data_IF_595215819179
#
_entry.id   IF_595215819179
#
_cell.length_a   1.000
_cell.length_b   1.000
_cell.length_c   1.000
_cell.angle_alpha   90.00
_cell.angle_beta   90.00
_cell.angle_gamma   90.00
#
_symmetry.space_group_name_H-M   'P 1'
#
loop_
_entity.id
_entity.type
_entity.pdbx_description
1 polymer ?
#
# COMPACT_ATOMS: atom_id res chain seq x y z
N UNK A 1 9.99 5.52 25.70
CA UNK A 1 9.21 6.02 24.80
C UNK A 1 9.70 5.57 23.00
N UNK A 2 10.65 5.51 22.85
CA UNK A 2 11.43 4.71 21.27
C UNK A 2 11.08 3.25 21.61
N UNK A 3 10.64 2.59 22.48
CA UNK A 3 10.25 1.35 22.00
C UNK A 3 8.74 1.06 21.81
N UNK A 4 7.88 2.08 21.99
CA UNK A 4 6.69 2.24 22.19
C UNK A 4 6.53 2.79 20.65
N UNK A 5 7.16 3.59 20.08
CA UNK A 5 7.02 4.05 18.78
C UNK A 5 7.63 3.03 17.63
N UNK A 6 8.64 2.07 18.10
CA UNK A 6 9.34 1.28 17.42
C UNK A 6 8.00 0.28 17.06
N UNK A 7 7.22 -0.15 18.35
CA UNK A 7 6.58 -1.40 18.44
C UNK A 7 5.20 -0.90 17.25
N UNK A 8 4.38 0.24 17.82
CA UNK A 8 3.97 0.78 16.91
C UNK A 8 3.87 1.40 15.29
N UNK A 9 5.14 0.89 15.35
CA UNK A 9 6.00 1.24 13.60
C UNK A 9 5.46 0.12 12.71
N UNK A 10 5.95 -1.00 13.76
CA UNK A 10 6.17 -2.30 13.06
C UNK A 10 4.86 -2.96 12.87
N UNK A 11 4.16 -2.67 13.82
CA UNK A 11 2.69 -2.86 13.69
C UNK A 11 1.91 -2.50 13.10
N UNK A 12 1.49 -1.17 12.65
CA UNK A 12 1.42 -0.20 11.54
C UNK A 12 1.75 -0.91 10.34
N UNK A 13 3.13 -1.69 10.05
CA UNK A 13 3.26 -2.44 8.85
C UNK A 13 3.43 -3.15 8.47
N UNK A 14 3.03 -4.15 9.38
CA UNK A 14 2.11 -5.63 9.18
C UNK A 14 0.63 -5.66 8.59
N UNK A 15 -0.46 -5.09 9.57
CA UNK A 15 -1.78 -4.63 9.69
C UNK A 15 -1.94 -3.69 8.28
N UNK A 16 -1.27 -2.65 7.92
CA UNK A 16 -1.06 -1.61 6.69
C UNK A 16 -0.42 -2.45 5.19
N UNK A 17 0.72 -2.89 5.27
CA UNK A 17 1.01 -2.85 3.80
C UNK A 17 0.87 -4.89 3.23
N UNK A 18 0.15 -5.92 4.02
CA UNK A 18 -0.35 -7.11 3.77
C UNK A 18 -2.13 -6.86 3.13
N UNK A 19 -2.40 -6.26 3.40
CA UNK A 19 -4.46 -5.92 2.71
C UNK A 19 -3.94 -5.08 1.27
N UNK A 20 -3.15 -4.47 1.11
CA UNK A 20 -2.59 -3.51 0.01
C UNK A 20 -2.13 -4.42 -0.78
N UNK A 21 -1.21 -4.89 -0.72
CA UNK A 21 -0.03 -5.72 -1.29
C UNK A 21 -1.28 -6.78 -2.20
N UNK A 22 -2.50 -7.44 -1.32
CA UNK A 22 -3.08 -8.71 -2.00
C UNK A 22 -4.29 -7.76 -2.73
N UNK A 23 -4.81 -6.56 -2.25
CA UNK A 23 -5.44 -5.74 -2.90
C UNK A 23 -5.10 -5.48 -4.44
N UNK A 24 -4.05 -4.81 -4.09
CA UNK A 24 -3.18 -4.36 -5.63
C UNK A 24 -2.97 -5.57 -6.42
N UNK A 25 -2.49 -6.61 -6.13
CA UNK A 25 -2.22 -8.14 -7.03
C UNK A 25 -3.85 -8.41 -7.60
N UNK A 26 -4.36 -8.91 -6.92
CA UNK A 26 -5.83 -9.30 -7.44
C UNK A 26 -6.76 -8.25 -8.33
N UNK A 27 -6.09 -6.65 -8.13
CA UNK A 27 -6.99 -6.23 -9.01
C UNK A 27 -7.23 -6.32 -10.51
N UNK A 28 -6.22 -6.35 -11.23
CA UNK A 28 -5.85 -6.77 -12.75
C UNK A 28 -6.59 -7.89 -13.18
N UNK A 29 -7.00 -8.73 -12.21
CA UNK A 29 -8.14 -9.82 -12.72
C UNK A 29 -9.16 -9.62 -13.09
N UNK A 30 -9.52 -8.31 -12.18
CA UNK A 30 -11.37 -8.15 -12.14
C UNK A 30 -11.63 -7.43 -12.86
N UNK A 31 -10.73 -5.99 -13.02
CA UNK A 31 -10.83 -5.19 -14.05
C UNK A 31 -10.39 -5.20 -15.51
N UNK A 32 -10.43 -6.56 -16.09
CA UNK A 32 -9.91 -6.72 -17.38
C UNK A 32 -11.46 -6.65 -18.26
N UNK A 33 -11.36 -6.03 -19.58
CA UNK A 33 -12.55 -6.40 -20.05
C UNK A 33 -12.52 -7.69 -20.73
N UNK A 34 -13.70 -8.52 -21.06
CA UNK A 34 -13.95 -9.92 -20.95
C UNK A 34 -13.03 -10.10 -22.43
N UNK A 35 -13.23 -11.18 -22.94
CA UNK A 35 -12.50 -11.59 -24.16
C UNK A 35 -14.57 -11.39 -24.88
N UNK A 36 -13.72 -10.88 -26.53
CA UNK A 36 -14.82 -10.88 -27.25
C UNK A 36 -15.44 -12.41 -27.53
N UNK A 37 -16.85 -11.87 -26.79
CA UNK A 37 -17.79 -13.12 -27.38
C UNK A 37 -17.85 -14.14 -25.37
N UNK A 38 -17.88 -13.38 -24.51
CA UNK A 38 -18.10 -13.80 -23.31
C UNK A 38 -20.05 -13.61 -22.58
N UNK A 39 -20.60 -14.22 -22.42
CA UNK A 39 -21.49 -13.41 -21.64
C UNK A 39 -21.43 -13.59 -19.73
N UNK A 40 -20.43 -13.51 -19.36
CA UNK A 40 -20.53 -13.58 -18.04
C UNK A 40 -21.03 -12.62 -17.31
N UNK A 41 -21.09 -12.87 -15.79
CA UNK A 41 -21.73 -11.99 -14.79
C UNK A 41 -20.31 -10.93 -14.74
N UNK A 42 -20.53 -9.76 -15.67
CA UNK A 42 -19.67 -8.83 -15.36
C UNK A 42 -20.26 -7.75 -14.31
N UNK A 43 -21.19 -7.49 -13.82
CA UNK A 43 -22.00 -6.83 -12.80
C UNK A 43 -20.83 -6.87 -11.17
N UNK A 44 -20.85 -8.99 -11.04
CA UNK A 44 -19.84 -9.23 -10.12
C UNK A 44 -18.38 -9.05 -10.49
N UNK A 45 -18.17 -9.05 -11.23
CA UNK A 45 -16.81 -8.64 -11.40
C UNK A 45 -16.12 -7.41 -11.60
N UNK A 46 -17.06 -6.40 -12.20
CA UNK A 46 -16.64 -5.05 -11.66
C UNK A 46 -16.72 -4.34 -10.17
N UNK A 47 -18.27 -5.12 -9.39
CA UNK A 47 -17.94 -4.76 -8.07
C UNK A 47 -17.23 -5.09 -7.37
N UNK A 48 -16.45 -6.31 -7.72
CA UNK A 48 -15.19 -6.76 -6.88
C UNK A 48 -13.81 -5.97 -7.29
N UNK A 49 -13.81 -5.53 -8.55
CA UNK A 49 -12.92 -4.83 -9.12
C UNK A 49 -12.89 -3.31 -8.18
N UNK A 50 -14.32 -2.97 -8.00
CA UNK A 50 -14.84 -1.26 -6.72
C UNK A 50 -14.42 -1.96 -5.35
N UNK A 51 -14.20 -2.98 -4.97
CA UNK A 51 -14.20 -3.41 -3.25
C UNK A 51 -12.56 -3.51 -3.44
N UNK A 52 -12.15 -4.14 -4.28
CA UNK A 52 -11.01 -3.68 -4.15
C UNK A 52 -10.04 -2.87 -4.05
N UNK A 53 -10.19 -1.85 -5.18
CA UNK A 53 -9.81 -0.39 -5.33
C UNK A 53 -9.94 0.57 -4.02
N UNK A 54 -11.45 0.81 -3.66
CA UNK A 54 -11.81 0.78 -1.70
C UNK A 54 -10.77 0.35 -1.07
N UNK A 55 -10.74 -1.02 -0.77
CA UNK A 55 -9.57 -1.44 0.16
C UNK A 55 -8.20 -0.84 -0.20
N UNK A 56 -7.77 -0.95 -1.50
CA UNK A 56 -6.24 0.01 -1.67
C UNK A 56 -6.13 1.48 -1.03
N UNK A 57 -7.37 2.21 -1.25
CA UNK A 57 -7.02 3.57 -1.05
C UNK A 57 -7.41 3.85 0.13
N UNK A 58 -8.46 3.02 1.39
CA UNK A 58 -8.40 3.33 2.63
C UNK A 58 -7.26 2.71 2.90
N UNK A 59 -6.73 1.64 3.14
CA UNK A 59 -5.29 1.49 3.54
C UNK A 59 -4.01 1.91 2.94
N UNK A 60 -4.15 2.71 1.68
CA UNK A 60 -3.21 3.51 1.60
C UNK A 60 -2.75 4.78 2.36
N UNK A 61 -3.53 5.31 2.81
CA UNK A 61 -4.20 6.56 3.63
C UNK A 61 -3.18 5.66 5.34
N UNK A 62 -3.89 4.80 5.61
CA UNK A 62 -3.51 3.70 7.07
C UNK A 62 -2.20 4.00 6.77
N UNK A 63 -0.95 3.45 5.67
CA UNK A 63 0.22 3.05 5.09
C UNK A 63 0.68 4.59 5.43
N UNK A 64 0.51 5.39 5.42
CA UNK A 64 1.27 7.06 5.76
C UNK A 64 1.96 6.91 7.28
N UNK A 65 0.79 6.29 8.22
CA UNK A 65 1.34 5.44 9.29
C UNK A 65 2.77 5.11 9.48
N UNK A 66 3.27 4.39 8.71
CA UNK A 66 4.46 3.44 8.89
C UNK A 66 5.36 4.48 8.16
N UNK A 67 6.08 5.37 7.20
CA UNK A 67 6.92 6.21 7.62
C UNK A 67 6.94 7.32 8.34
N UNK A 68 5.20 8.28 8.88
CA UNK A 68 5.82 9.06 10.02
C UNK A 68 5.75 8.31 11.26
N UNK A 69 5.63 6.94 11.89
CA UNK A 69 6.38 6.59 12.95
C UNK A 69 7.43 5.90 12.92
N UNK A 70 7.94 5.40 11.68
CA UNK A 70 9.55 5.21 11.62
C UNK A 70 10.76 6.57 11.39
N UNK A 71 10.19 7.73 10.91
CA UNK A 71 10.58 8.75 10.99
C UNK A 71 11.15 9.62 12.28
N UNK A 72 9.49 9.01 13.36
CA UNK A 72 9.77 9.92 14.33
C UNK A 72 10.25 8.71 15.12
N UNK A 73 10.60 6.94 15.07
CA UNK A 73 11.16 6.37 15.84
C UNK A 73 12.53 6.70 15.41
N UNK A 74 13.36 6.94 14.44
CA UNK A 74 14.25 7.41 13.85
C UNK A 74 15.14 8.22 14.20
N UNK A 75 14.09 9.39 14.56
CA UNK A 75 14.50 11.10 15.12
C UNK A 75 14.96 10.63 16.63
N UNK A 76 13.75 9.65 17.64
CA UNK A 76 14.23 9.44 18.83
C UNK A 76 15.15 8.69 18.71
N UNK A 77 15.39 7.80 18.23
CA UNK A 77 16.92 6.72 18.11
C UNK A 77 18.03 7.44 18.06
N UNK A 78 18.34 8.87 17.64
CA UNK A 78 19.20 9.53 16.95
C UNK A 78 20.32 8.99 15.69
N UNK A 79 19.29 7.92 15.14
CA UNK A 79 20.02 7.24 13.80
C UNK A 79 19.55 7.61 12.47
N UNK A 80 19.04 8.91 12.28
CA UNK A 80 18.49 9.70 11.00
C UNK A 80 19.73 9.36 9.93
N UNK A 81 20.63 9.24 10.31
CA UNK A 81 21.83 9.91 8.97
C UNK A 81 22.24 8.40 8.86
N UNK A 82 22.23 7.05 9.79
CA UNK A 82 22.79 5.56 9.55
C UNK A 82 22.16 5.46 8.11
N UNK A 83 23.27 4.61 6.79
CA UNK A 83 22.89 4.32 5.71
C UNK A 83 21.83 3.19 6.19
N UNK A 84 21.58 2.62 6.80
CA UNK A 84 20.45 1.32 6.45
C UNK A 84 19.00 2.17 7.01
N UNK A 85 19.04 3.04 7.71
CA UNK A 85 17.98 4.14 7.68
C UNK A 85 17.72 4.83 6.34
N UNK A 86 18.23 5.29 6.42
CA UNK A 86 18.23 5.59 4.78
C UNK A 86 17.77 5.09 3.36
N UNK A 87 18.32 4.08 3.21
CA UNK A 87 17.97 2.84 2.54
C UNK A 87 16.65 2.05 2.86
N UNK A 88 16.56 2.12 3.73
CA UNK A 88 14.88 1.98 3.99
C UNK A 88 13.83 2.97 3.72
N UNK A 89 14.31 4.20 3.97
CA UNK A 89 13.19 5.64 3.52
C UNK A 89 13.39 5.42 2.22
N UNK A 90 14.29 5.39 1.52
CA UNK A 90 14.76 5.81 0.04
C UNK A 90 13.66 4.68 -0.63
N UNK A 91 13.71 3.28 -0.36
CA UNK A 91 13.23 2.06 -1.18
C UNK A 91 11.28 2.29 -0.23
N UNK A 92 11.05 2.84 0.68
CA UNK A 92 9.91 2.98 0.95
C UNK A 92 9.23 4.37 -0.07
N UNK A 93 9.69 5.42 0.09
CA UNK A 93 9.90 6.38 -0.77
C UNK A 93 9.66 5.67 -2.50
N UNK A 94 10.15 4.91 -2.71
CA UNK A 94 10.05 4.46 -4.40
C UNK A 94 8.57 3.61 -4.31
N UNK A 95 8.95 2.75 -3.03
CA UNK A 95 7.46 1.85 -3.13
C UNK A 95 5.89 2.95 -3.47
N UNK A 96 6.29 3.92 -1.92
CA UNK A 96 4.55 5.15 -2.35
C UNK A 96 4.41 5.45 -3.94
N UNK A 97 5.50 5.93 -4.30
CA UNK A 97 5.54 6.77 -5.53
C UNK A 97 4.98 5.21 -6.59
N UNK A 98 5.52 4.53 -6.77
CA UNK A 98 5.41 3.31 -7.57
C UNK A 98 3.78 3.33 -7.17
N UNK A 99 3.30 3.28 -6.28
CA UNK A 99 1.87 2.90 -5.77
C UNK A 99 0.78 4.03 -6.37
N UNK A 100 1.32 5.37 -6.00
CA UNK A 100 0.62 6.30 -6.81
C UNK A 100 1.21 6.99 -7.80
N UNK A 101 1.89 6.31 -8.69
CA UNK A 101 2.21 7.09 -9.75
C UNK A 101 1.58 5.70 -11.21
N UNK A 102 1.18 4.03 -10.70
CA UNK A 102 1.38 3.41 -11.35
C UNK A 102 0.12 2.48 -11.23
N UNK A 103 0.03 2.06 -10.26
CA UNK A 103 -0.79 1.07 -9.43
C UNK A 103 -2.68 1.91 -9.41
N UNK A 104 -2.00 3.32 -8.37
CA UNK A 104 -3.78 3.46 -7.97
C UNK A 104 -4.24 4.17 -9.63
N UNK A 105 -3.60 4.81 -10.60
CA UNK A 105 -4.08 5.51 -11.97
C UNK A 105 -4.77 4.65 -12.71
N UNK A 106 -3.85 3.07 -13.05
CA UNK A 106 -4.52 1.82 -13.56
C UNK A 106 -5.62 1.22 -12.68
N UNK A 107 -6.40 1.80 -11.91
CA UNK A 107 -7.60 1.32 -11.05
C UNK A 107 -8.00 2.38 -10.96
N UNK A 108 -8.35 3.43 -12.10
CA UNK A 108 -9.22 4.28 -11.80
C UNK A 108 -9.73 4.38 -13.48
N UNK A 109 -9.56 3.28 -14.22
CA UNK A 109 -10.22 2.97 -15.60
C UNK A 109 -10.88 2.12 -15.57
#
# INVERSE_FOLDING_TARGET
>A
MTKLLLSLHVLASILAVGPITVAASMFPRYARPPAPGSEGPHDHDMRTAAFLHKICRGYAVVGIAVPVLGFATGASMGVLGDAWLLASIVLTAIAAALLMAMVLPGQSE
#
